data_IF_619797331893
#
_entry.id   IF_619797331893
#
_cell.length_a   1.000
_cell.length_b   1.000
_cell.length_c   1.000
_cell.angle_alpha   90.00
_cell.angle_beta   90.00
_cell.angle_gamma   90.00
#
_symmetry.space_group_name_H-M   'P 1'
#
loop_
_entity.id
_entity.type
_entity.pdbx_description
1 polymer ?
#
# COMPACT_ATOMS: atom_id res chain seq x y z
N UNK A 1 14.65 0.20 -26.96
CA UNK A 1 14.96 -1.06 -26.22
C UNK A 1 14.95 -2.46 -26.98
N UNK A 2 13.57 -2.77 -27.50
CA UNK A 2 13.52 -3.77 -28.13
C UNK A 2 14.60 -3.98 -29.07
N UNK A 3 14.88 -3.40 -29.89
CA UNK A 3 16.02 -3.90 -30.90
C UNK A 3 17.41 -3.87 -30.20
N UNK A 4 17.49 -3.21 -29.35
CA UNK A 4 18.72 -4.18 -27.85
C UNK A 4 18.84 -5.32 -27.69
N UNK A 5 17.78 -6.08 -27.10
CA UNK A 5 17.02 -6.56 -26.69
C UNK A 5 17.17 -8.07 -27.40
N UNK A 6 16.95 -7.75 -28.60
CA UNK A 6 16.77 -8.74 -29.65
C UNK A 6 18.23 -8.78 -30.34
N UNK A 7 19.01 -7.79 -30.75
CA UNK A 7 20.64 -8.37 -31.19
C UNK A 7 21.15 -8.40 -29.88
N UNK A 8 20.90 -8.85 -28.43
CA UNK A 8 21.71 -9.14 -27.44
C UNK A 8 21.36 -11.16 -28.10
N UNK A 9 20.38 -11.21 -27.66
CA UNK A 9 19.15 -12.50 -28.09
C UNK A 9 20.01 -13.11 -29.22
N UNK A 10 20.81 -12.92 -30.41
CA UNK A 10 20.98 -12.96 -31.32
C UNK A 10 22.41 -13.20 -31.61
N UNK A 11 23.22 -13.18 -29.74
CA UNK A 11 24.50 -13.57 -29.52
C UNK A 11 24.52 -14.41 -28.96
N UNK A 12 23.43 -15.28 -28.85
CA UNK A 12 23.76 -16.90 -27.98
C UNK A 12 23.16 -16.95 -26.80
N UNK A 13 22.37 -16.38 -26.00
CA UNK A 13 21.77 -16.41 -25.13
C UNK A 13 20.54 -16.74 -25.15
N UNK A 14 19.93 -17.62 -24.33
CA UNK A 14 18.31 -18.08 -24.46
C UNK A 14 17.25 -16.91 -23.96
N UNK A 15 18.06 -15.80 -23.22
CA UNK A 15 17.13 -15.04 -22.40
C UNK A 15 17.86 -13.90 -22.66
N UNK A 16 17.68 -12.44 -22.04
CA UNK A 16 18.15 -11.23 -22.12
C UNK A 16 17.52 -10.52 -21.28
N UNK A 17 17.75 -9.94 -19.81
CA UNK A 17 17.05 -9.06 -18.97
C UNK A 17 17.50 -7.74 -18.60
N UNK A 18 17.41 -6.41 -19.42
CA UNK A 18 17.31 -5.24 -19.29
C UNK A 18 16.51 -4.91 -18.44
N UNK A 19 17.48 -4.12 -17.41
CA UNK A 19 17.13 -3.00 -16.18
C UNK A 19 16.94 -1.94 -16.46
N UNK A 20 15.65 -1.23 -16.56
CA UNK A 20 14.82 0.25 -16.86
C UNK A 20 15.33 1.11 -15.45
N UNK A 21 16.15 0.35 -14.46
CA UNK A 21 16.51 1.24 -13.40
C UNK A 21 17.18 2.52 -13.54
N UNK A 22 17.48 2.89 -14.24
CA UNK A 22 18.16 4.09 -14.67
C UNK A 22 17.46 4.91 -15.83
N UNK A 23 16.58 4.92 -16.40
CA UNK A 23 15.64 5.36 -17.33
C UNK A 23 15.04 6.30 -16.43
N UNK A 24 14.02 7.59 -16.72
CA UNK A 24 12.82 8.15 -16.99
C UNK A 24 11.99 7.87 -16.75
N UNK A 25 11.01 7.91 -15.72
CA UNK A 25 9.25 7.95 -14.95
C UNK A 25 8.85 7.64 -13.93
N UNK A 26 7.97 7.52 -13.70
CA UNK A 26 7.81 6.94 -12.28
C UNK A 26 7.97 5.57 -12.27
N UNK A 27 7.97 4.39 -12.82
CA UNK A 27 8.07 3.41 -12.72
C UNK A 27 9.52 2.55 -13.33
N UNK A 28 10.54 1.72 -12.64
CA UNK A 28 10.96 1.17 -12.83
C UNK A 28 10.82 -0.37 -13.35
N UNK A 29 10.51 -0.05 -15.12
CA UNK A 29 10.21 -0.99 -16.28
C UNK A 29 11.61 -1.85 -16.18
N UNK A 30 11.63 -3.24 -16.04
CA UNK A 30 12.41 -4.29 -16.60
C UNK A 30 12.06 -5.42 -17.82
N UNK A 31 12.74 -5.32 -18.72
CA UNK A 31 12.14 -5.58 -20.17
C UNK A 31 12.78 -7.73 -20.01
N UNK A 32 12.54 -8.39 -20.01
CA UNK A 32 13.11 -9.62 -20.47
C UNK A 32 12.54 -10.60 -21.72
N UNK A 33 13.27 -10.31 -22.78
CA UNK A 33 13.56 -11.03 -23.76
C UNK A 33 13.64 -12.31 -23.98
N UNK A 34 12.87 -13.20 -24.35
CA UNK A 34 13.49 -14.78 -25.22
C UNK A 34 12.39 -14.97 -26.37
N UNK A 35 12.98 -16.03 -26.88
CA UNK A 35 12.14 -16.33 -28.29
C UNK A 35 11.00 -16.49 -28.61
N UNK A 36 10.39 -16.24 -27.25
CA UNK A 36 8.91 -16.17 -26.74
C UNK A 36 7.80 -15.17 -27.17
N UNK A 37 9.00 -13.80 -26.95
CA UNK A 37 8.76 -12.77 -26.96
C UNK A 37 9.21 -11.68 -25.79
N UNK A 38 8.44 -10.87 -25.63
CA UNK A 38 8.89 -9.65 -24.34
C UNK A 38 8.43 -9.49 -23.13
N UNK A 39 8.61 -9.98 -22.11
CA UNK A 39 8.02 -9.78 -20.81
C UNK A 39 8.77 -8.74 -20.07
N UNK A 40 7.45 -7.88 -19.75
CA UNK A 40 7.95 -6.55 -18.88
C UNK A 40 7.36 -6.39 -17.82
N UNK A 41 8.11 -6.05 -16.79
CA UNK A 41 7.75 -5.91 -15.06
C UNK A 41 8.49 -5.22 -14.52
N UNK A 42 7.43 -4.06 -14.28
CA UNK A 42 7.00 -3.14 -13.68
C UNK A 42 7.26 -3.13 -11.65
N UNK A 43 7.91 -1.91 -11.50
CA UNK A 43 7.54 -1.89 -10.04
C UNK A 43 7.39 0.20 -9.48
N UNK A 44 6.77 0.43 -9.00
CA UNK A 44 7.08 2.01 -8.74
C UNK A 44 8.88 2.41 -8.73
N UNK A 45 8.91 3.39 -8.47
CA UNK A 45 10.49 4.16 -8.35
C UNK A 45 10.62 4.40 -7.32
N UNK A 46 11.75 4.23 -6.51
CA UNK A 46 12.08 4.61 -5.23
C UNK A 46 12.85 5.60 -5.32
N UNK A 47 12.77 6.87 -4.92
CA UNK A 47 13.93 7.96 -4.63
C UNK A 47 15.03 7.55 -3.81
N UNK A 48 15.67 6.39 -3.76
CA UNK A 48 16.64 5.99 -3.25
C UNK A 48 17.78 5.57 -4.21
N UNK A 49 19.14 5.81 -3.69
CA UNK A 49 20.58 5.82 -4.51
C UNK A 49 20.91 4.53 -3.31
N UNK A 50 21.15 3.29 -4.04
CA UNK A 50 21.59 1.72 -3.24
C UNK A 50 22.85 1.10 -3.51
N UNK A 51 23.62 0.77 -2.82
CA UNK A 51 24.64 -0.71 -3.45
C UNK A 51 24.00 -1.51 -3.40
N UNK A 52 24.20 -2.93 -4.58
CA UNK A 52 24.27 -4.07 -4.26
C UNK A 52 22.92 -4.39 -5.21
N UNK A 53 22.35 -3.67 -5.83
CA UNK A 53 20.40 -3.86 -6.79
C UNK A 53 21.07 -4.79 -7.46
N UNK A 54 21.63 -4.47 -8.44
CA UNK A 54 22.24 -5.70 -9.40
C UNK A 54 22.29 -7.03 -9.29
N UNK A 55 23.57 -7.21 -8.32
CA UNK A 55 24.07 -8.19 -7.81
C UNK A 55 22.74 -9.11 -7.70
N UNK A 56 22.25 -8.71 -6.52
CA UNK A 56 20.86 -8.87 -5.42
C UNK A 56 20.03 -9.30 -6.38
N UNK A 57 19.23 -8.71 -7.29
CA UNK A 57 18.45 -8.70 -8.44
C UNK A 57 19.04 -10.29 -9.28
N UNK A 58 20.04 -10.63 -9.44
CA UNK A 58 20.95 -11.47 -10.58
C UNK A 58 20.60 -12.38 -9.42
N UNK A 59 21.25 -12.65 -8.05
CA UNK A 59 20.98 -13.45 -7.32
C UNK A 59 19.88 -14.37 -7.11
N UNK A 60 18.25 -13.21 -6.40
CA UNK A 60 17.05 -14.01 -6.43
C UNK A 60 16.54 -14.47 -8.01
N UNK A 61 17.05 -14.14 -9.19
CA UNK A 61 16.86 -14.94 -10.58
C UNK A 61 17.40 -16.12 -10.45
N UNK A 62 18.70 -16.32 -10.44
CA UNK A 62 19.74 -17.04 -10.11
C UNK A 62 19.23 -18.73 -9.15
N UNK A 63 18.86 -17.97 -7.80
CA UNK A 63 18.29 -18.69 -7.04
C UNK A 63 16.63 -19.57 -7.02
N UNK A 64 15.75 -18.85 -7.86
CA UNK A 64 14.18 -19.05 -8.32
C UNK A 64 14.30 -19.91 -9.06
N UNK A 65 15.21 -20.30 -10.19
CA UNK A 65 16.05 -21.18 -11.46
C UNK A 65 16.20 -22.32 -10.43
N UNK A 66 17.19 -22.47 -10.10
CA UNK A 66 17.89 -23.21 -8.95
C UNK A 66 16.75 -23.97 -8.13
N UNK A 67 15.53 -23.48 -7.84
CA UNK A 67 14.42 -24.32 -7.29
C UNK A 67 13.45 -24.71 -7.91
N UNK A 68 13.84 -24.44 -9.24
CA UNK A 68 13.04 -24.94 -10.26
C UNK A 68 11.35 -23.79 -10.69
N UNK A 69 11.74 -22.35 -10.62
CA UNK A 69 11.11 -21.58 -11.26
C UNK A 69 11.12 -21.32 -12.07
N UNK A 70 9.92 -21.13 -13.40
CA UNK A 70 10.09 -20.82 -14.60
C UNK A 70 10.83 -19.60 -15.14
N UNK A 71 11.09 -19.26 -15.75
CA UNK A 71 12.18 -18.35 -15.94
C UNK A 71 11.19 -16.79 -15.79
N UNK A 72 10.08 -16.59 -16.41
CA UNK A 72 9.16 -15.92 -16.29
C UNK A 72 8.62 -15.20 -14.94
N UNK A 73 8.42 -16.61 -13.68
CA UNK A 73 8.26 -16.33 -12.61
C UNK A 73 9.44 -16.07 -11.68
N UNK A 74 10.31 -16.76 -11.91
CA UNK A 74 11.64 -16.24 -11.67
C UNK A 74 11.92 -14.09 -11.70
N UNK A 75 11.77 -14.22 -12.64
CA UNK A 75 12.28 -12.42 -12.87
C UNK A 75 11.02 -11.97 -12.15
N UNK A 76 9.26 -12.41 -12.19
CA UNK A 76 8.86 -11.63 -11.78
C UNK A 76 8.71 -11.23 -10.15
N UNK A 77 9.30 -12.69 -9.41
CA UNK A 77 9.24 -13.05 -7.94
C UNK A 77 10.81 -11.47 -7.43
N UNK A 78 12.01 -12.06 -8.31
CA UNK A 78 13.07 -11.56 -8.65
C UNK A 78 12.75 -9.81 -8.10
N UNK A 79 12.08 -9.59 -9.16
CA UNK A 79 11.24 -8.26 -9.15
C UNK A 79 10.97 -7.39 -8.03
N UNK A 80 10.11 -8.19 -7.22
CA UNK A 80 9.12 -8.14 -6.49
C UNK A 80 10.32 -8.08 -4.91
N UNK A 81 11.04 -8.80 -5.17
CA UNK A 81 11.95 -9.37 -3.93
C UNK A 81 12.66 -7.67 -3.96
N UNK A 82 13.30 -7.69 -4.63
CA UNK A 82 14.59 -5.97 -5.20
C UNK A 82 13.63 -4.90 -4.05
N UNK A 83 12.89 -4.95 -5.18
CA UNK A 83 12.11 -3.65 -4.32
C UNK A 83 12.07 -3.60 -2.91
N UNK A 84 11.24 -4.72 -2.42
CA UNK A 84 11.37 -4.59 -0.48
C UNK A 84 13.00 -4.50 -0.36
N UNK A 85 13.79 -4.81 -0.71
CA UNK A 85 15.24 -4.62 -0.56
C UNK A 85 15.68 -2.89 -0.51
N UNK A 86 15.30 -2.48 -1.58
CA UNK A 86 15.75 -1.40 -1.97
C UNK A 86 15.08 -0.13 -0.94
N UNK A 87 13.65 -0.44 -0.70
CA UNK A 87 12.77 0.29 -0.02
C UNK A 87 12.98 -0.17 1.40
N UNK A 88 13.62 -1.30 2.10
CA UNK A 88 13.88 -1.17 3.22
C UNK A 88 14.92 -0.92 3.25
N UNK A 89 16.38 -0.54 2.63
CA UNK A 89 17.61 -0.21 2.84
C UNK A 89 17.90 0.45 3.76
N UNK A 90 19.23 0.06 4.44
CA UNK A 90 19.50 0.59 5.67
C UNK A 90 21.07 1.70 5.61
N UNK A 91 21.25 2.67 6.18
CA UNK A 91 22.11 3.90 6.06
C UNK A 91 23.57 3.21 6.85
N UNK A 92 24.96 2.55 6.21
CA UNK A 92 25.88 2.49 6.77
C UNK A 92 27.09 3.35 5.95
N UNK A 93 27.76 3.89 6.90
CA UNK A 93 28.19 5.08 7.25
C UNK A 93 27.58 6.18 6.70
N UNK A 94 28.85 6.57 5.58
CA UNK A 94 28.19 8.26 5.05
C UNK A 94 27.92 8.18 3.50
N UNK A 95 27.97 7.05 3.05
CA UNK A 95 27.88 6.40 1.59
C UNK A 95 26.31 6.31 0.90
N UNK A 96 26.45 5.39 -0.27
CA UNK A 96 24.94 5.11 -0.66
C UNK A 96 24.62 4.12 0.46
N UNK A 97 22.75 3.62 0.61
CA UNK A 97 22.59 3.21 1.11
C UNK A 97 22.81 1.73 0.77
N UNK A 98 22.59 0.88 1.87
CA UNK A 98 22.98 -0.44 1.58
C UNK A 98 21.41 -1.43 1.10
N UNK A 99 21.62 -1.95 0.40
CA UNK A 99 20.36 -2.66 0.31
C UNK A 99 19.97 -4.16 1.57
N UNK A 100 19.13 -4.33 2.05
CA UNK A 100 18.41 -5.58 2.57
C UNK A 100 17.92 -6.50 1.92
N UNK A 101 18.88 -7.65 1.60
CA UNK A 101 18.46 -8.85 0.70
C UNK A 101 17.41 -9.76 1.30
N UNK A 102 17.22 -9.26 2.64
CA UNK A 102 16.13 -10.44 3.65
C UNK A 102 14.95 -9.44 4.04
N UNK A 103 14.81 -8.56 3.35
CA UNK A 103 13.69 -7.35 3.75
C UNK A 103 12.25 -8.37 3.45
N UNK A 104 12.21 -8.95 2.71
CA UNK A 104 10.59 -9.63 2.19
C UNK A 104 10.75 -10.89 3.59
N UNK A 105 12.00 -11.12 4.06
CA UNK A 105 11.24 -12.09 4.84
C UNK A 105 11.16 -11.43 6.73
N UNK A 106 11.89 -10.03 6.19
CA UNK A 106 11.46 -9.48 7.62
C UNK A 106 9.87 -8.69 7.68
N UNK A 107 9.10 -8.68 6.36
CA UNK A 107 7.84 -8.59 6.30
C UNK A 107 6.91 -9.57 6.22
N UNK A 108 7.75 -10.57 5.88
CA UNK A 108 7.11 -12.30 6.57
C UNK A 108 6.98 -12.17 7.89
N UNK A 109 8.25 -12.33 8.48
CA UNK A 109 7.83 -12.41 9.52
C UNK A 109 7.10 -11.31 11.03
N UNK A 110 7.18 -10.06 10.10
CA UNK A 110 6.20 -9.39 11.01
C UNK A 110 4.66 -9.43 10.37
N UNK A 111 4.03 -10.26 9.73
CA UNK A 111 3.06 -10.59 9.41
C UNK A 111 2.22 -11.05 10.86
N UNK A 112 2.18 -11.61 11.59
CA UNK A 112 1.73 -11.99 12.83
C UNK A 112 1.34 -11.34 14.07
N UNK A 113 2.68 -10.36 13.59
CA UNK A 113 2.18 -8.75 14.59
C UNK A 113 1.55 -7.90 14.44
N UNK A 114 1.30 -7.98 12.60
CA UNK A 114 0.20 -6.81 12.24
C UNK A 114 -1.10 -7.38 12.37
N UNK A 115 -0.94 -8.48 12.40
CA UNK A 115 -2.39 -9.05 12.08
C UNK A 115 -3.06 -8.80 14.03
N UNK A 116 -2.26 -8.62 14.84
CA UNK A 116 -2.40 -8.82 16.05
C UNK A 116 -2.72 -7.68 16.86
N UNK A 117 -2.01 -6.53 15.90
CA UNK A 117 -2.35 -5.20 16.18
C UNK A 117 -3.34 -4.80 15.90
N UNK A 118 -4.36 -5.40 14.38
CA UNK A 118 -5.05 -4.86 13.52
C UNK A 118 -6.72 -5.64 14.49
N UNK A 119 -6.38 -7.13 15.20
CA UNK A 119 -6.91 -7.42 16.39
C UNK A 119 -7.37 -6.88 17.79
N UNK A 120 -6.30 -6.49 18.13
CA UNK A 120 -6.50 -5.49 19.45
C UNK A 120 -7.21 -4.54 19.18
N UNK A 121 -6.73 -3.44 18.05
CA UNK A 121 -7.49 -2.50 17.71
C UNK A 121 -9.12 -2.78 17.60
N UNK A 122 -9.30 -3.80 16.51
CA UNK A 122 -10.91 -4.18 16.04
C UNK A 122 -11.61 -4.45 17.78
N UNK A 123 -10.61 -5.03 18.63
CA UNK A 123 -11.69 -5.04 19.95
C UNK A 123 -12.17 -4.38 20.46
N UNK A 124 -10.91 -3.07 20.22
CA UNK A 124 -10.94 -1.66 21.25
C UNK A 124 -12.43 -0.82 20.34
N UNK A 125 -12.75 -1.32 19.12
CA UNK A 125 -13.51 -0.50 18.27
C UNK A 125 -14.96 -1.27 18.83
N UNK A 126 -14.88 -2.56 18.79
CA UNK A 126 -16.20 -3.22 18.93
C UNK A 126 -16.76 -2.89 20.54
N UNK A 127 -15.88 -2.64 21.52
CA UNK A 127 -16.14 -2.48 22.96
C UNK A 127 -16.31 -0.55 23.15
N UNK A 128 -15.70 0.07 22.69
CA UNK A 128 -15.98 1.58 23.01
C UNK A 128 -16.45 2.69 21.54
N UNK A 129 -16.32 2.10 20.13
CA UNK A 129 -17.12 2.69 19.51
C UNK A 129 -18.25 3.39 19.34
N UNK A 130 -18.67 4.52 18.87
CA UNK A 130 -20.20 4.80 19.32
C UNK A 130 -20.45 4.12 17.66
N UNK A 131 -21.58 3.25 17.81
CA UNK A 131 -22.22 2.92 16.43
C UNK A 131 -22.51 3.54 15.53
N UNK A 132 -23.11 4.97 15.57
CA UNK A 132 -23.30 6.25 14.73
C UNK A 132 -21.96 6.48 13.52
N UNK A 133 -20.77 6.38 14.55
CA UNK A 133 -19.71 6.21 13.64
C UNK A 133 -19.59 5.31 12.65
N UNK A 134 -20.20 3.80 12.56
CA UNK A 134 -19.86 3.25 11.33
C UNK A 134 -21.11 3.65 10.47
N UNK A 135 -20.69 4.02 8.86
CA UNK A 135 -20.99 4.16 8.24
C UNK A 135 -22.43 2.78 7.53
N UNK A 136 -23.30 3.42 6.86
CA UNK A 136 -23.86 1.98 5.89
C UNK A 136 -23.51 0.91 5.30
N UNK A 137 -22.49 1.16 4.41
CA UNK A 137 -21.74 0.17 3.85
C UNK A 137 -20.98 -0.33 5.13
N UNK A 138 -20.65 0.23 6.34
CA UNK A 138 -19.55 -0.53 7.08
C UNK A 138 -18.36 -0.06 7.58
N UNK A 139 -17.61 -0.34 8.51
CA UNK A 139 -16.25 0.34 8.56
C UNK A 139 -15.47 -1.15 8.30
N UNK A 140 -14.12 -0.39 8.31
CA UNK A 140 -12.82 -1.05 8.34
C UNK A 140 -11.41 0.01 8.46
N UNK A 141 -10.64 -1.00 9.81
CA UNK A 141 -9.47 -0.57 10.07
C UNK A 141 -8.66 -1.73 8.95
N UNK A 142 -7.64 -1.03 8.37
CA UNK A 142 -6.22 -1.49 7.76
C UNK A 142 -4.99 -1.14 8.16
N UNK A 143 -4.34 -2.20 8.12
CA UNK A 143 -3.10 -2.10 8.22
C UNK A 143 -2.00 -2.88 7.73
N UNK A 144 -0.68 -1.91 7.01
CA UNK A 144 -0.31 -2.50 6.19
C UNK A 144 1.22 -2.98 6.60
N UNK A 145 1.71 -3.77 5.59
CA UNK A 145 3.62 -4.15 5.75
C UNK A 145 4.51 -2.73 5.80
N UNK A 146 5.94 -2.25 5.97
CA UNK A 146 6.14 -1.73 5.56
C UNK A 146 6.52 -1.74 3.87
N UNK A 147 6.11 -0.59 3.29
CA UNK A 147 5.97 -0.56 1.55
C UNK A 147 5.12 -1.64 0.93
N UNK A 148 4.05 -1.67 0.82
CA UNK A 148 3.14 -2.52 0.40
C UNK A 148 3.17 -2.29 -0.98
N UNK A 149 3.39 -3.80 -1.48
CA UNK A 149 3.13 -3.86 -2.85
C UNK A 149 1.96 -4.40 -3.55
N UNK A 150 1.01 -4.53 -2.70
CA UNK A 150 -0.22 -5.32 -2.95
C UNK A 150 -0.98 -5.36 -2.02
N UNK A 151 -2.63 -5.62 -2.25
CA UNK A 151 -3.70 -6.05 -0.96
C UNK A 151 -2.92 -7.46 0.16
N UNK A 152 -2.46 -8.23 -0.78
CA UNK A 152 -2.00 -9.27 0.13
C UNK A 152 -1.04 -8.92 1.61
N UNK A 153 -0.38 -7.79 1.21
CA UNK A 153 0.49 -7.15 2.42
C UNK A 153 -0.27 -6.37 3.20
N UNK A 154 -1.40 -5.90 3.06
CA UNK A 154 -2.37 -4.78 4.20
C UNK A 154 -3.64 -5.72 5.25
N UNK A 155 -2.79 -6.07 5.81
CA UNK A 155 -4.35 -6.52 6.75
C UNK A 155 -5.36 -5.62 7.24
N UNK A 156 -6.54 -6.50 6.94
CA UNK A 156 -7.89 -6.01 7.80
C UNK A 156 -8.88 -6.08 7.82
N UNK A 157 -10.16 -6.59 8.29
CA UNK A 157 -11.61 -6.91 8.64
C UNK A 157 -12.45 -7.58 7.78
N UNK A 158 -12.14 -9.09 7.28
CA UNK A 158 -13.21 -9.03 5.96
C UNK A 158 -14.87 -8.98 6.45
N UNK A 159 -15.35 -9.11 5.77
CA UNK A 159 -16.74 -8.87 6.06
C UNK A 159 -17.07 -7.37 6.84
N UNK A 160 -16.17 -6.70 6.64
CA UNK A 160 -15.93 -5.42 7.78
C UNK A 160 -16.62 -5.64 9.18
N UNK A 161 -16.62 -4.61 9.54
CA UNK A 161 -17.20 -3.93 11.17
C UNK A 161 -18.70 -3.00 10.74
N UNK A 162 -19.86 -3.26 11.39
CA UNK A 162 -21.17 -3.33 11.14
C UNK A 162 -22.01 -2.87 12.43
N UNK A 163 -23.02 -1.96 12.05
CA UNK A 163 -23.64 -1.55 13.60
C UNK A 163 -24.55 -2.73 13.75
N UNK A 164 -24.79 -3.33 15.01
CA UNK A 164 -25.84 -4.56 15.44
C UNK A 164 -26.04 -3.43 17.14
N UNK A 165 -27.77 -3.17 16.33
CA UNK A 165 -28.45 -2.25 17.29
C UNK A 165 -27.61 -1.25 17.66
N UNK A 166 -27.12 -1.21 18.85
CA UNK A 166 -26.15 -0.71 20.00
C UNK A 166 -24.95 -0.35 20.24
N UNK A 167 -24.16 -1.71 19.25
CA UNK A 167 -22.71 -2.19 19.15
C UNK A 167 -22.42 -2.31 18.06
N UNK A 168 -20.85 -2.15 18.15
CA UNK A 168 -20.05 -2.41 16.63
C UNK A 168 -19.85 -4.07 17.06
N UNK A 169 -19.90 -4.69 15.59
CA UNK A 169 -19.70 -5.94 15.24
C UNK A 169 -18.58 -5.96 14.15
N UNK A 170 -17.57 -6.80 14.33
CA UNK A 170 -17.04 -7.38 13.19
C UNK A 170 -17.35 -8.38 12.73
N UNK A 171 -17.94 -8.85 11.16
CA UNK A 171 -18.48 -10.14 10.29
C UNK A 171 -17.25 -11.14 9.99
N UNK A 172 -16.18 -10.86 10.07
CA UNK A 172 -15.68 -12.03 9.65
C UNK A 172 -14.32 -11.36 10.46
N UNK A 173 -13.09 -12.51 9.78
CA UNK A 173 -11.72 -12.99 10.43
C UNK A 173 -10.88 -11.70 10.22
N UNK A 174 -10.04 -11.47 11.05
CA UNK A 174 -9.04 -10.57 10.55
C UNK A 174 -7.60 -10.75 9.97
N UNK A 175 -7.32 -10.87 9.05
CA UNK A 175 -6.47 -11.06 8.07
C UNK A 175 -5.73 -10.34 6.76
N UNK A 176 -4.53 -10.48 6.25
CA UNK A 176 -3.66 -10.25 4.79
C UNK A 176 -5.25 -9.89 3.87
N UNK A 177 -5.19 -9.35 3.26
CA UNK A 177 -6.35 -9.20 1.96
C UNK A 177 -7.15 -9.29 2.54
N UNK A 178 -7.99 -8.74 4.01
CA UNK A 178 -9.26 -8.73 4.00
C UNK A 178 -10.06 -7.38 3.87
N UNK A 179 -9.84 -5.93 3.38
CA UNK A 179 -10.17 -5.07 3.11
C UNK A 179 -9.72 -4.97 1.94
N UNK A 180 -10.48 -5.25 -0.06
CA UNK A 180 -9.82 -4.01 -0.93
C UNK A 180 -9.96 -2.45 -1.22
N UNK A 181 -11.18 -2.27 -0.07
CA UNK A 181 -11.55 -1.02 -0.15
C UNK A 181 -10.41 -0.21 0.59
N UNK A 182 -10.01 -0.49 1.73
CA UNK A 182 -9.36 0.75 2.57
C UNK A 182 -7.70 -0.01 2.34
N UNK A 183 -7.50 -1.25 1.44
CA UNK A 183 -6.32 -1.33 1.09
C UNK A 183 -5.15 -0.75 0.20
N UNK A 184 -6.67 0.02 -0.96
CA UNK A 184 -6.23 1.31 -1.48
C UNK A 184 -6.05 2.77 -0.77
N UNK A 185 -6.94 2.82 0.20
CA UNK A 185 -6.52 4.42 0.48
C UNK A 185 -4.77 4.35 1.38
N UNK A 186 -4.63 3.13 2.14
CA UNK A 186 -3.67 2.86 2.52
C UNK A 186 -1.99 2.39 1.67
N UNK A 187 -2.19 2.30 0.48
CA UNK A 187 -1.61 1.71 -0.46
C UNK A 187 -1.11 3.43 -0.82
N UNK A 188 -2.22 3.87 -1.26
CA UNK A 188 -2.27 5.67 -2.11
C UNK A 188 -1.52 6.42 -1.06
N UNK A 189 -1.30 6.23 0.22
CA UNK A 189 -0.84 7.72 1.17
C UNK A 189 0.22 6.96 1.63
N UNK A 190 0.65 5.03 1.61
CA UNK A 190 1.79 4.83 2.01
C UNK A 190 3.06 5.00 0.72
N UNK A 191 2.75 5.40 -0.27
CA UNK A 191 3.42 5.72 -1.54
C UNK A 191 4.10 7.41 -1.44
N UNK A 192 2.97 7.83 -1.04
CA UNK A 192 3.90 9.40 -0.86
C UNK A 192 4.56 9.39 0.58
N UNK A 193 4.43 8.83 1.43
CA UNK A 193 4.73 8.77 2.69
C UNK A 193 4.45 7.13 3.60
N UNK A 194 5.72 6.64 3.19
CA UNK A 194 5.86 5.63 4.32
C UNK A 194 5.92 4.88 5.45
N UNK A 195 5.56 5.78 6.33
CA UNK A 195 5.66 5.69 7.26
C UNK A 195 4.18 6.08 7.74
N UNK A 196 3.02 6.27 6.77
CA UNK A 196 1.33 6.11 6.92
C UNK A 196 0.61 5.07 6.42
N UNK A 197 0.69 3.76 7.00
CA UNK A 197 0.48 2.42 7.02
C UNK A 197 -1.18 1.86 7.42
N UNK A 198 -1.72 2.92 8.26
CA UNK A 198 -2.89 2.47 8.37
C UNK A 198 -3.83 3.45 8.19
N UNK A 199 -5.09 2.77 8.30
CA UNK A 199 -6.59 3.32 7.78
C UNK A 199 -7.33 2.92 8.07
N UNK A 200 -8.72 4.12 8.41
CA UNK A 200 -10.00 3.64 9.38
C UNK A 200 -10.73 4.32 8.26
N UNK A 201 -11.73 3.78 8.05
CA UNK A 201 -13.30 4.70 7.45
C UNK A 201 -14.06 4.86 8.84
N UNK A 202 -14.84 5.97 8.45
CA UNK A 202 -15.76 6.37 9.36
C UNK A 202 -17.38 7.11 8.67
N UNK A 203 -18.00 7.17 9.88
CA UNK A 203 -18.94 7.67 8.84
C UNK A 203 -19.24 8.82 8.63
N UNK A 204 -19.14 9.74 7.47
CA UNK A 204 -19.57 11.08 7.27
C UNK A 204 -20.06 12.27 7.99
N UNK A 205 -19.80 13.31 8.49
CA UNK A 205 -21.02 13.78 8.79
C UNK A 205 -20.06 15.50 8.78
N UNK A 206 -20.49 16.64 8.96
CA UNK A 206 -19.76 17.91 9.00
C UNK A 206 -19.70 17.89 10.30
N UNK A 207 -20.18 17.28 11.27
CA UNK A 207 -19.85 17.72 12.51
C UNK A 207 -18.32 16.39 12.82
N UNK A 208 -18.04 15.33 12.41
CA UNK A 208 -17.09 14.87 13.00
C UNK A 208 -15.98 14.92 11.83
N UNK A 209 -15.89 15.79 10.82
CA UNK A 209 -14.86 16.70 10.01
C UNK A 209 -14.58 17.93 10.82
N UNK A 210 -15.37 18.65 11.43
CA UNK A 210 -14.89 19.93 12.28
C UNK A 210 -14.30 19.60 13.46
N UNK A 211 -15.05 18.12 14.02
CA UNK A 211 -14.18 17.82 15.62
C UNK A 211 -12.94 17.26 14.98
N UNK A 212 -12.43 16.55 14.09
CA UNK A 212 -11.45 16.38 13.78
C UNK A 212 -10.70 17.87 13.02
N UNK A 213 -10.70 18.60 12.56
CA UNK A 213 -10.29 19.52 12.32
C UNK A 213 -9.83 20.03 13.78
N UNK A 214 -10.54 20.25 14.58
CA UNK A 214 -10.58 20.95 16.03
C UNK A 214 -9.45 21.01 16.84
N UNK A 215 -8.99 19.23 16.66
CA UNK A 215 -7.72 18.50 17.23
C UNK A 215 -6.70 18.56 16.45
N UNK A 216 -6.46 19.52 15.84
CA UNK A 216 -5.55 20.15 14.70
C UNK A 216 -4.86 19.16 13.36
N UNK A 217 -5.87 17.88 13.44
CA UNK A 217 -5.77 17.19 12.85
C UNK A 217 -5.60 18.13 10.86
N UNK A 218 -5.31 17.63 9.96
CA UNK A 218 -4.64 17.72 9.11
C UNK A 218 -5.85 17.02 8.04
N UNK A 219 -6.85 17.95 7.29
CA UNK A 219 -7.72 17.51 6.73
C UNK A 219 -7.76 17.72 4.99
N UNK A 220 -7.93 16.54 4.04
CA UNK A 220 -7.81 16.83 2.82
C UNK A 220 -9.13 16.51 2.36
N UNK A 221 -9.75 17.04 0.93
CA UNK A 221 -10.74 16.04 0.91
C UNK A 221 -10.49 16.38 -0.85
N UNK A 222 -11.80 15.81 -1.60
CA UNK A 222 -11.61 15.64 -3.04
C UNK A 222 -13.19 15.90 -3.17
N UNK A 223 -13.65 15.88 -4.37
CA UNK A 223 -14.41 15.74 -5.16
C UNK A 223 -14.62 14.88 -6.11
N UNK A 224 -15.82 14.02 -5.73
CA UNK A 224 -15.92 12.79 -7.29
C UNK A 224 -16.83 13.48 -8.34
N UNK A 225 -17.35 14.99 -8.24
CA UNK A 225 -17.51 15.04 -9.76
C UNK A 225 -16.38 15.58 -10.66
N UNK A 226 -15.17 15.49 -10.15
CA UNK A 226 -14.22 15.96 -10.52
C UNK A 226 -13.00 14.33 -10.97
N UNK A 227 -14.01 13.39 -11.20
CA UNK A 227 -13.23 11.85 -11.25
C UNK A 227 -13.12 11.48 -12.88
N UNK A 228 -11.84 11.56 -13.52
CA UNK A 228 -11.70 10.94 -14.33
C UNK A 228 -12.48 10.03 -14.86
N UNK A 229 -12.86 9.71 -16.71
CA UNK A 229 -13.58 7.92 -16.79
C UNK A 229 -12.62 7.00 -16.23
N UNK A 230 -11.74 7.24 -16.52
CA UNK A 230 -10.68 5.81 -16.78
C UNK A 230 -9.32 5.13 -15.82
N UNK A 231 -10.15 5.91 -14.72
CA UNK A 231 -9.54 5.38 -13.51
C UNK A 231 -10.13 5.03 -11.86
N UNK A 232 -9.58 4.20 -11.56
CA UNK A 232 -10.50 3.47 -10.23
C UNK A 232 -10.69 4.79 -9.18
N UNK A 233 -11.70 5.16 -9.21
CA UNK A 233 -12.26 6.69 -8.44
C UNK A 233 -11.80 6.73 -6.93
N UNK A 234 -11.40 5.94 -6.29
CA UNK A 234 -10.41 5.66 -4.89
C UNK A 234 -9.49 5.86 -4.93
N UNK A 235 -8.08 4.79 -5.80
CA UNK A 235 -7.01 5.34 -5.85
C UNK A 235 -6.44 6.81 -6.26
N UNK A 236 -7.78 7.33 -7.12
CA UNK A 236 -7.37 8.81 -7.76
C UNK A 236 -7.57 9.80 -6.79
N UNK A 237 -9.26 9.37 -5.88
CA UNK A 237 -9.54 10.63 -4.72
C UNK A 237 -8.76 10.48 -3.78
N UNK A 238 -8.16 9.53 -3.10
CA UNK A 238 -7.24 9.61 -2.37
C UNK A 238 -5.87 10.05 -2.54
N UNK A 239 -5.49 9.91 -3.74
CA UNK A 239 -3.86 10.54 -4.24
C UNK A 239 -4.09 11.93 -4.66
N UNK A 240 -5.33 12.61 -4.87
CA UNK A 240 -5.70 13.72 -5.14
C UNK A 240 -6.03 14.45 -3.97
N UNK A 241 -6.48 14.01 -2.65
CA UNK A 241 -6.28 14.60 -1.65
C UNK A 241 -5.31 14.75 -1.06
N UNK A 242 -4.47 13.84 -1.22
CA UNK A 242 -3.06 14.28 -0.73
C UNK A 242 -2.24 15.42 -1.59
N UNK A 243 -2.51 14.74 -3.11
CA UNK A 243 -1.80 16.37 -3.93
C UNK A 243 -1.98 17.75 -3.18
N UNK A 244 -3.26 18.02 -3.01
CA UNK A 244 -4.03 18.92 -2.90
C UNK A 244 -3.38 19.68 -1.47
N UNK A 245 -2.91 18.57 -0.58
CA UNK A 245 -2.55 18.91 0.57
C UNK A 245 -0.79 18.92 0.22
N UNK A 246 0.07 18.66 -0.52
CA UNK A 246 1.24 18.69 -0.74
C UNK A 246 1.66 17.57 0.47
N UNK A 247 1.17 16.59 1.01
CA UNK A 247 1.79 15.70 1.80
C UNK A 247 0.65 14.99 2.39
N UNK A 248 0.28 13.51 2.69
CA UNK A 248 -0.27 12.61 3.41
C UNK A 248 -1.22 13.59 4.40
N UNK A 249 -2.49 13.66 4.23
CA UNK A 249 -3.19 14.48 5.99
C UNK A 249 -4.06 13.53 6.66
N UNK A 250 -3.88 13.88 8.18
CA UNK A 250 -4.34 12.65 9.06
C UNK A 250 -6.23 12.50 8.84
N UNK A 251 -6.76 13.22 7.91
CA UNK A 251 -7.87 12.90 7.63
C UNK A 251 -8.34 13.07 6.36
N UNK A 252 -8.66 12.34 5.15
CA UNK A 252 -9.48 12.33 3.73
C UNK A 252 -10.93 12.08 3.93
N UNK A 253 -11.54 13.24 3.71
CA UNK A 253 -13.25 13.11 3.50
C UNK A 253 -13.69 13.61 1.89
N UNK A 254 -14.72 12.37 1.67
CA UNK A 254 -15.48 13.30 0.44
C UNK A 254 -16.66 13.34 0.63
N UNK A 255 -17.83 14.13 0.01
CA UNK A 255 -19.30 14.35 0.09
C UNK A 255 -20.02 13.52 -0.34
N UNK A 256 -19.72 12.09 -1.12
CA UNK A 256 -20.44 11.12 -1.40
C UNK A 256 -20.57 11.67 -3.05
N UNK A 257 -21.86 10.69 -3.57
CA UNK A 257 -22.04 11.03 -5.06
C UNK A 257 -23.24 10.30 -5.42
N UNK A 258 -23.28 10.11 -6.81
CA UNK A 258 -24.61 9.36 -7.06
C UNK A 258 -24.19 7.63 -6.73
N UNK A 259 -24.84 7.36 -5.89
CA UNK A 259 -24.42 5.90 -5.54
C UNK A 259 -23.59 5.41 -4.87
N UNK A 260 -22.69 6.49 -4.19
CA UNK A 260 -21.68 6.78 -3.10
C UNK A 260 -21.94 7.19 -1.90
N UNK A 261 -21.71 6.61 -1.29
CA UNK A 261 -21.80 7.17 0.47
C UNK A 261 -20.83 8.08 1.01
N UNK A 262 -21.30 8.97 1.19
CA UNK A 262 -20.10 10.11 2.00
C UNK A 262 -19.09 9.29 3.09
N UNK A 263 -17.74 9.48 3.15
CA UNK A 263 -16.68 8.90 3.75
C UNK A 263 -15.95 9.46 4.11
N UNK A 264 -15.42 9.68 5.68
CA UNK A 264 -14.11 9.84 6.48
C UNK A 264 -13.41 9.31 6.56
N UNK A 265 -12.30 9.02 6.12
CA UNK A 265 -11.00 8.48 6.33
C UNK A 265 -9.63 8.54 6.99
N UNK A 266 -9.98 8.36 8.21
CA UNK A 266 -8.43 9.04 9.18
C UNK A 266 -7.37 7.69 9.09
N UNK A 267 -6.41 8.66 8.58
CA UNK A 267 -4.61 7.64 8.44
C UNK A 267 -4.17 7.92 9.38
N UNK A 268 -2.93 7.39 9.66
CA UNK A 268 -2.03 7.31 10.73
C UNK A 268 -0.56 5.77 10.36
N UNK A 269 0.12 5.75 11.52
CA UNK A 269 1.31 5.22 11.02
C UNK A 269 1.20 3.66 11.36
N UNK A 270 -0.14 3.54 12.21
CA UNK A 270 -0.13 2.20 13.34
C UNK A 270 -1.52 2.55 13.66
N UNK A 271 -2.74 1.30 13.90
CA UNK A 271 -3.83 1.05 15.03
C UNK A 271 -3.92 2.15 15.61
N UNK A 272 -3.11 2.02 16.37
CA UNK A 272 -2.58 3.00 17.85
C UNK A 272 -3.30 4.44 17.58
N UNK A 273 -2.60 4.88 16.88
CA UNK A 273 -2.33 6.30 16.47
C UNK A 273 -3.52 6.42 15.32
N UNK A 274 -4.11 6.09 14.93
CA UNK A 274 -5.52 5.74 14.32
C UNK A 274 -6.68 5.96 14.60
N UNK A 275 -6.67 5.22 16.57
CA UNK A 275 -7.63 5.11 17.12
C UNK A 275 -7.57 6.14 18.33
N UNK A 276 -6.61 6.91 18.11
CA UNK A 276 -6.26 7.93 18.96
C UNK A 276 -6.81 9.27 18.46
N UNK A 277 -6.94 9.30 17.22
CA UNK A 277 -7.32 10.28 16.50
C UNK A 277 -9.10 10.28 16.67
N UNK A 278 -9.73 8.80 15.90
CA UNK A 278 -10.92 8.96 16.40
C UNK A 278 -11.90 8.79 17.82
N UNK A 279 -10.95 8.89 18.55
CA UNK A 279 -11.52 9.10 20.08
C UNK A 279 -11.57 9.89 20.64
N UNK A 280 -11.16 10.81 19.94
CA UNK A 280 -11.17 11.97 20.37
C UNK A 280 -12.07 12.68 19.72
N UNK A 281 -13.31 12.36 18.83
CA UNK A 281 -14.87 12.44 18.77
C UNK A 281 -15.65 12.23 19.76
N UNK A 282 -15.15 11.22 20.71
CA UNK A 282 -15.70 11.01 21.67
C UNK A 282 -15.83 11.91 23.01
N UNK A 283 -14.52 12.51 22.77
CA UNK A 283 -14.72 13.88 23.64
C UNK A 283 -15.87 15.15 23.39
#
# INVERSE_FOLDING_TARGET
LEDVGNRLLEMGPEAVLIKGGHLEGDLAVDSLFTAEGVLEVASPRLDRRVHGAGCTFSAFIATGLGIGMGLREAVKEAKRRIYDSVAMSVPVGKGLLAIDPMATLHKEAMRAGVIEEVRKAVAVIEERLPPELVPEVGMNLAFALPYPQGYGEICGVEGRLVRVGDKVRRVGEVRFGGSRHMARVVMAASFVDPEVRCAMNIRFTEAVVDRLRATGAMVGTFDRGEEPAMVSSMEWGTAEAIRGCGHVPDVIYDRGGAGKEAMVRVLGRDPDDVLRKVSALMR
#
